data_IF_748023595000
#
_entry.id   IF_748023595000
#
_cell.length_a   1.000
_cell.length_b   1.000
_cell.length_c   1.000
_cell.angle_alpha   90.00
_cell.angle_beta   90.00
_cell.angle_gamma   90.00
#
_symmetry.space_group_name_H-M   'P 1'
#
loop_
_entity.id
_entity.type
_entity.pdbx_description
1 polymer ?
#
# COMPACT_ATOMS: atom_id res chain seq x y z
N UNK A 1 -9.49 57.55 22.54
CA UNK A 1 -9.28 56.21 22.88
C UNK A 1 -9.34 55.45 21.72
N UNK A 2 -7.83 55.57 20.94
CA UNK A 2 -7.28 54.60 19.82
C UNK A 2 -7.58 53.28 20.30
N UNK A 3 -8.59 52.55 20.02
CA UNK A 3 -8.33 51.35 19.74
C UNK A 3 -7.16 50.52 18.84
N UNK A 4 -6.40 49.76 19.71
CA UNK A 4 -4.95 49.12 18.56
C UNK A 4 -5.21 48.26 18.41
N UNK A 5 -5.37 47.94 17.23
CA UNK A 5 -6.02 47.31 16.02
C UNK A 5 -4.69 46.27 16.16
N UNK A 6 -4.13 45.50 16.74
CA UNK A 6 -2.91 44.55 16.54
C UNK A 6 -4.00 43.87 15.25
N UNK A 7 -3.03 44.25 14.70
CA UNK A 7 -3.26 43.15 13.11
C UNK A 7 -2.34 42.27 14.08
N UNK A 8 -2.90 41.02 13.86
CA UNK A 8 -2.48 39.39 14.72
C UNK A 8 -1.82 38.96 13.42
N UNK A 9 -0.33 39.76 12.97
CA UNK A 9 0.58 38.72 11.87
C UNK A 9 1.22 37.68 12.70
N UNK A 10 0.51 36.57 11.52
CA UNK A 10 0.79 35.34 11.86
C UNK A 10 2.57 34.94 11.95
N UNK A 11 3.15 35.43 10.26
CA UNK A 11 4.40 35.45 10.36
C UNK A 11 5.55 35.96 11.51
N UNK A 12 6.11 35.36 11.60
CA UNK A 12 7.06 35.56 12.79
C UNK A 12 6.12 35.28 14.35
N UNK A 13 5.46 35.43 14.13
CA UNK A 13 4.93 34.80 16.02
C UNK A 13 5.17 33.36 16.62
N UNK A 14 5.21 32.74 17.49
CA UNK A 14 5.11 31.52 17.99
C UNK A 14 3.25 31.07 18.41
N UNK A 15 3.25 30.09 16.82
CA UNK A 15 1.67 29.93 16.78
C UNK A 15 1.27 28.60 17.45
N UNK A 16 0.81 28.43 18.44
CA UNK A 16 0.28 26.69 18.95
C UNK A 16 -0.50 26.28 17.75
N UNK A 17 -0.15 24.96 17.68
CA UNK A 17 -0.84 23.98 17.18
C UNK A 17 -2.46 24.34 17.03
N UNK A 18 -3.20 24.16 15.94
CA UNK A 18 -4.38 23.92 16.70
C UNK A 18 -5.46 22.71 17.27
N UNK A 19 -3.97 21.83 16.99
CA UNK A 19 -4.55 20.28 17.67
C UNK A 19 -4.02 20.03 19.08
N UNK A 20 -2.79 21.01 19.09
CA UNK A 20 -2.02 20.73 20.36
C UNK A 20 -2.65 20.31 21.82
N UNK A 21 -3.92 21.23 21.96
CA UNK A 21 -4.68 21.46 23.63
C UNK A 21 -5.90 19.86 23.23
N UNK A 22 -6.08 19.22 21.81
CA UNK A 22 -6.69 18.10 22.27
C UNK A 22 -5.55 17.12 22.64
N UNK A 23 -4.33 17.04 21.66
CA UNK A 23 -3.40 15.87 21.85
C UNK A 23 -3.07 15.92 23.11
N UNK A 24 -2.09 16.86 24.21
CA UNK A 24 -1.95 17.19 25.33
C UNK A 24 -2.73 16.80 26.29
N UNK A 25 -4.51 17.09 26.18
CA UNK A 25 -5.17 16.21 27.23
C UNK A 25 -5.98 15.30 26.26
N UNK A 26 -5.13 14.26 25.64
CA UNK A 26 -5.42 12.87 25.62
C UNK A 26 -6.63 12.81 24.47
N UNK A 27 -7.57 13.53 24.50
CA UNK A 27 -8.35 14.16 23.72
C UNK A 27 -8.59 14.01 21.69
N UNK A 28 -7.13 13.78 21.71
CA UNK A 28 -6.98 13.27 19.82
C UNK A 28 -7.41 12.30 19.44
N UNK A 29 -7.80 12.33 18.44
CA UNK A 29 -8.52 11.59 17.59
C UNK A 29 -8.01 10.98 16.20
N UNK A 30 -7.43 9.68 16.08
CA UNK A 30 -6.57 9.49 14.49
C UNK A 30 -7.67 8.41 14.06
N UNK A 31 -7.29 8.17 12.98
CA UNK A 31 -7.95 7.12 12.00
C UNK A 31 -8.38 5.51 12.62
N UNK A 32 -7.48 5.42 13.65
CA UNK A 32 -7.54 4.38 13.90
C UNK A 32 -8.41 4.56 15.63
N UNK A 33 -8.51 5.16 16.27
CA UNK A 33 -9.75 5.36 16.89
C UNK A 33 -10.91 5.61 16.88
N UNK A 34 -11.34 5.99 15.20
CA UNK A 34 -12.82 5.52 14.88
C UNK A 34 -13.49 4.13 15.24
N UNK A 35 -14.69 4.31 15.96
CA UNK A 35 -14.85 3.18 16.07
C UNK A 35 -15.77 2.43 14.98
N UNK A 36 -14.82 1.45 14.77
CA UNK A 36 -15.64 0.31 13.84
C UNK A 36 -17.24 -0.21 14.01
N UNK A 37 -17.78 -0.49 12.72
CA UNK A 37 -18.96 -0.99 13.30
C UNK A 37 -18.69 -2.38 13.66
N UNK A 38 -19.33 -3.15 14.54
CA UNK A 38 -19.62 -4.68 14.92
C UNK A 38 -19.20 -5.86 14.23
N UNK A 39 -19.37 -5.79 13.02
CA UNK A 39 -19.78 -6.34 12.03
C UNK A 39 -18.49 -6.07 11.02
N UNK A 40 -17.16 -5.05 11.22
CA UNK A 40 -16.70 -4.48 9.89
C UNK A 40 -15.24 -5.84 10.54
N UNK A 41 -14.66 -6.20 9.30
CA UNK A 41 -13.57 -7.05 8.87
C UNK A 41 -12.14 -6.76 8.94
N UNK A 42 -10.88 -7.00 9.21
CA UNK A 42 -10.25 -6.40 9.22
C UNK A 42 -9.50 -7.30 8.03
N UNK A 43 -8.74 -6.40 7.75
CA UNK A 43 -7.73 -6.35 5.79
C UNK A 43 -6.63 -6.02 6.21
N UNK A 44 -6.27 -7.52 6.21
CA UNK A 44 -4.60 -7.73 6.46
C UNK A 44 -3.69 -8.40 5.05
N UNK A 45 -3.21 -6.97 4.61
CA UNK A 45 -2.09 -7.66 3.22
C UNK A 45 -0.87 -8.37 3.81
N UNK A 46 -1.05 -9.44 2.65
CA UNK A 46 0.16 -10.34 2.17
C UNK A 46 1.15 -9.42 1.30
N UNK A 47 2.01 -9.52 1.38
CA UNK A 47 3.33 -8.69 0.48
C UNK A 47 4.39 -9.44 -0.08
N UNK A 48 4.68 -8.87 -0.91
CA UNK A 48 6.04 -9.55 -1.37
C UNK A 48 7.24 -9.44 -0.73
N UNK A 49 8.30 -10.22 -0.37
CA UNK A 49 9.58 -10.61 -0.20
C UNK A 49 10.56 -9.92 -0.91
N UNK A 50 9.97 -10.23 -2.58
CA UNK A 50 10.64 -10.04 -3.63
C UNK A 50 10.98 -8.51 -4.16
N UNK A 51 11.78 -8.04 -4.95
CA UNK A 51 12.04 -6.77 -5.43
C UNK A 51 11.44 -7.22 -6.99
N UNK A 52 11.80 -8.40 -7.55
CA UNK A 52 11.36 -8.90 -8.97
C UNK A 52 10.97 -10.06 -8.47
N UNK A 53 9.83 -10.86 -9.16
CA UNK A 53 9.32 -12.30 -9.13
C UNK A 53 8.22 -12.68 -9.71
N UNK A 54 8.13 -14.17 -10.36
CA UNK A 54 7.05 -14.43 -10.85
C UNK A 54 6.78 -15.16 -9.82
N UNK A 55 4.97 -15.45 -9.60
CA UNK A 55 4.53 -15.86 -8.57
C UNK A 55 3.63 -17.05 -9.19
N UNK A 56 4.28 -18.07 -8.92
CA UNK A 56 4.07 -19.32 -9.47
C UNK A 56 2.78 -20.00 -9.08
N UNK A 57 2.44 -20.09 -7.60
CA UNK A 57 1.58 -20.67 -6.61
C UNK A 57 1.94 -19.71 -5.26
N UNK A 58 0.20 -19.91 -5.02
CA UNK A 58 0.04 -19.12 -3.59
C UNK A 58 -0.68 -20.37 -3.20
N UNK A 59 -0.19 -20.76 -2.23
CA UNK A 59 -0.99 -21.85 -1.02
C UNK A 59 -1.86 -21.39 0.12
N UNK A 60 -3.02 -21.40 0.10
CA UNK A 60 -4.32 -21.35 0.88
C UNK A 60 -4.98 -22.07 1.64
N UNK A 61 -4.48 -23.27 1.19
CA UNK A 61 -4.96 -24.23 2.76
C UNK A 61 -5.14 -24.76 3.41
N UNK A 62 -4.10 -24.09 4.10
CA UNK A 62 -4.56 -23.85 5.85
C UNK A 62 -5.06 -23.07 6.63
N UNK A 63 -4.91 -21.42 5.37
CA UNK A 63 -5.92 -20.26 6.13
C UNK A 63 -7.54 -20.38 6.00
N UNK A 64 -7.88 -21.09 4.67
CA UNK A 64 -9.14 -21.38 4.47
C UNK A 64 -9.49 -21.98 5.51
N UNK A 65 -8.90 -23.35 6.52
CA UNK A 65 -9.24 -23.75 7.75
C UNK A 65 -9.28 -23.52 9.20
N UNK A 66 -8.75 -21.83 8.60
CA UNK A 66 -8.82 -21.07 10.37
C UNK A 66 -10.35 -20.07 10.24
N UNK A 67 -10.12 -20.66 11.64
CA UNK A 67 -11.73 -19.81 12.42
C UNK A 67 -11.28 -18.36 12.50
N UNK A 68 -12.07 -17.84 11.96
CA UNK A 68 -12.55 -16.57 11.47
C UNK A 68 -11.89 -15.55 10.68
N UNK A 69 -10.64 -16.39 9.67
CA UNK A 69 -11.14 -16.22 8.43
C UNK A 69 -12.10 -15.82 7.31
N UNK A 70 -12.57 -14.92 6.67
CA UNK A 70 -13.64 -15.12 6.38
C UNK A 70 -13.88 -15.12 4.28
N UNK A 71 -12.71 -14.63 4.29
CA UNK A 71 -11.94 -14.71 2.80
C UNK A 71 -10.80 -14.64 2.42
N UNK A 72 -10.32 -14.65 1.30
CA UNK A 72 -8.60 -14.33 0.86
C UNK A 72 -9.32 -13.60 -0.94
N UNK A 73 -8.72 -12.42 -0.91
CA UNK A 73 -8.59 -11.82 -2.31
C UNK A 73 -7.07 -11.68 -2.91
N UNK A 74 -7.16 -12.09 -3.99
CA UNK A 74 -6.32 -11.93 -4.88
C UNK A 74 -6.44 -11.41 -5.95
N UNK A 75 -4.74 -10.47 -6.69
CA UNK A 75 -4.88 -9.91 -7.75
C UNK A 75 -6.01 -10.38 -9.12
N UNK A 76 -6.08 -11.53 -9.28
CA UNK A 76 -6.91 -12.04 -9.80
C UNK A 76 -8.20 -11.97 -9.62
N UNK A 77 -8.47 -11.85 -8.26
CA UNK A 77 -10.05 -11.46 -8.18
C UNK A 77 -10.10 -10.19 -8.65
N UNK A 78 -9.35 -9.09 -8.06
CA UNK A 78 -9.22 -7.79 -7.97
C UNK A 78 -9.87 -7.97 -9.61
N UNK A 79 -8.99 -7.82 -10.20
CA UNK A 79 -9.14 -7.76 -11.97
C UNK A 79 -9.79 -7.84 -12.80
N UNK A 80 -10.98 -8.89 -11.88
CA UNK A 80 -12.46 -9.16 -12.05
C UNK A 80 -13.57 -7.89 -11.94
N UNK A 81 -12.89 -7.41 -10.88
CA UNK A 81 -14.41 -6.46 -10.36
C UNK A 81 -13.83 -4.97 -10.47
N UNK A 82 -12.36 -5.12 -10.57
CA UNK A 82 -11.85 -3.35 -10.85
C UNK A 82 -10.84 -3.15 -11.86
N UNK A 83 -11.06 -1.98 -12.65
CA UNK A 83 -9.66 -1.75 -13.39
C UNK A 83 -8.42 -1.42 -12.64
N UNK A 84 -7.40 -1.28 -13.95
CA UNK A 84 -6.03 -1.00 -13.09
C UNK A 84 -6.00 0.71 -12.46
N UNK A 85 -5.05 0.48 -11.79
CA UNK A 85 -4.90 2.43 -11.05
C UNK A 85 -4.47 3.16 -12.64
N UNK A 86 -5.07 4.38 -12.11
CA UNK A 86 -5.16 5.38 -13.33
C UNK A 86 -3.90 5.17 -13.03
N UNK A 87 -2.50 5.60 -14.07
CA UNK A 87 -1.87 6.46 -14.23
C UNK A 87 -1.69 7.90 -14.90
N UNK A 88 -1.26 8.88 -14.02
CA UNK A 88 -0.56 9.93 -14.47
C UNK A 88 -0.09 10.36 -15.55
N UNK A 89 0.73 9.36 -15.56
CA UNK A 89 1.92 9.16 -17.02
C UNK A 89 1.20 8.51 -17.79
N UNK A 90 1.07 8.66 -18.94
CA UNK A 90 0.80 7.47 -19.93
C UNK A 90 1.54 6.55 -20.43
N UNK A 91 1.83 5.22 -19.45
CA UNK A 91 2.07 3.95 -19.31
C UNK A 91 1.91 2.79 -20.30
N UNK A 92 2.76 2.02 -20.41
CA UNK A 92 1.98 0.64 -21.01
C UNK A 92 1.55 -0.26 -19.79
N UNK A 93 2.14 0.30 -18.66
CA UNK A 93 2.40 -0.38 -17.68
C UNK A 93 1.18 -0.67 -16.70
N UNK A 94 0.62 -1.40 -16.36
CA UNK A 94 -1.20 -1.51 -15.75
C UNK A 94 -0.61 -1.63 -14.61
N UNK A 95 -0.75 -1.23 -13.34
CA UNK A 95 -0.49 -1.47 -11.86
C UNK A 95 -2.11 -1.40 -11.53
N UNK A 96 -1.85 -2.65 -10.72
CA UNK A 96 -3.16 -3.35 -10.15
C UNK A 96 -2.85 -3.08 -8.52
N UNK A 97 -4.23 -3.26 -7.49
CA UNK A 97 -4.10 -3.28 -6.06
C UNK A 97 -3.21 -4.51 -5.57
N UNK A 98 -3.46 -5.46 -6.05
CA UNK A 98 -2.39 -6.95 -6.04
C UNK A 98 -1.83 -7.09 -7.17
N UNK A 99 -0.55 -7.33 -7.11
CA UNK A 99 -0.16 -7.95 -8.14
C UNK A 99 -0.61 -9.33 -8.58
N UNK A 100 -0.44 -9.50 -9.87
CA UNK A 100 -1.34 -10.81 -10.33
C UNK A 100 -0.59 -11.96 -10.45
N UNK A 101 0.48 -11.62 -11.97
CA UNK A 101 1.23 -13.01 -12.17
C UNK A 101 3.04 -12.53 -11.44
N UNK A 102 3.33 -11.31 -11.54
CA UNK A 102 4.67 -10.97 -10.98
C UNK A 102 4.47 -9.72 -10.31
N UNK A 103 5.75 -9.76 -9.29
CA UNK A 103 5.73 -8.71 -8.48
C UNK A 103 7.36 -7.91 -9.11
N UNK A 104 6.79 -6.46 -8.52
CA UNK A 104 7.88 -5.54 -9.12
C UNK A 104 8.65 -4.91 -8.46
N UNK A 105 8.51 -4.86 -6.85
CA UNK A 105 9.07 -4.66 -5.40
C UNK A 105 8.74 -5.11 -4.57
N UNK A 106 9.73 -4.71 -4.08
CA UNK A 106 9.62 -5.36 -1.80
C UNK A 106 8.13 -4.56 -1.27
N UNK A 107 7.19 -5.74 -0.78
CA UNK A 107 6.31 -4.71 -0.14
C UNK A 107 5.10 -4.68 -1.54
N UNK A 108 4.81 -5.07 -2.48
CA UNK A 108 3.96 -4.58 -3.08
C UNK A 108 2.77 -6.13 -2.89
N UNK A 109 1.59 -5.49 -2.79
CA UNK A 109 0.45 -6.52 -2.37
C UNK A 109 0.31 -7.32 -3.01
N UNK A 110 -0.21 -8.96 -2.60
CA UNK A 110 -0.44 -9.68 -3.74
C UNK A 110 -1.88 -10.67 -3.06
N UNK A 111 -2.26 -10.43 -1.78
CA UNK A 111 -3.55 -10.52 -1.09
C UNK A 111 -3.55 -9.68 -0.49
N UNK A 112 -5.40 -9.96 -0.27
CA UNK A 112 -5.73 -9.20 1.10
C UNK A 112 -6.73 -10.76 1.75
N UNK A 113 -6.35 -10.62 3.00
CA UNK A 113 -7.03 -11.69 3.83
C UNK A 113 -8.22 -10.81 4.75
N UNK A 114 -9.54 -11.10 5.08
CA UNK A 114 -10.11 -10.68 5.61
C UNK A 114 -10.66 -11.64 6.73
N UNK A 115 -10.19 -10.84 7.85
CA UNK A 115 -10.62 -11.50 9.13
C UNK A 115 -11.45 -10.73 10.67
N UNK A 116 -11.40 -11.73 11.46
CA UNK A 116 -13.12 -11.13 11.90
C UNK A 116 -12.07 -10.52 13.27
N UNK A 117 -10.36 -10.25 13.28
CA UNK A 117 -9.80 -9.76 13.90
C UNK A 117 -8.79 -9.45 13.27
N UNK A 118 -7.28 -8.56 13.56
CA UNK A 118 -6.36 -8.26 12.90
C UNK A 118 -5.33 -9.35 13.54
N UNK A 119 -5.02 -10.13 14.29
CA UNK A 119 -4.16 -11.07 15.09
C UNK A 119 -4.70 -12.06 13.99
N UNK A 120 -5.89 -12.38 13.87
CA UNK A 120 -6.19 -13.57 13.33
C UNK A 120 -5.53 -13.57 11.85
N UNK A 121 -5.76 -12.87 11.21
CA UNK A 121 -5.46 -11.92 9.89
C UNK A 121 -4.08 -12.42 9.81
N UNK A 122 -3.08 -11.68 10.59
CA UNK A 122 -2.08 -11.98 10.97
C UNK A 122 -1.37 -12.92 11.28
N UNK A 123 -1.89 -13.77 11.91
CA UNK A 123 -1.59 -15.60 11.92
C UNK A 123 -2.12 -15.90 10.51
N UNK A 124 -2.73 -15.39 9.97
CA UNK A 124 -3.63 -15.94 8.89
C UNK A 124 -2.01 -16.18 7.85
N UNK A 125 -1.30 -15.04 7.19
CA UNK A 125 -0.23 -14.54 6.70
C UNK A 125 0.74 -15.44 6.71
N UNK A 126 1.25 -16.06 8.37
CA UNK A 126 2.56 -16.57 8.33
C UNK A 126 1.92 -18.40 8.03
N UNK A 127 0.84 -18.80 7.59
CA UNK A 127 0.62 -20.15 6.95
C UNK A 127 0.41 -19.98 5.58
N UNK A 128 0.92 -18.92 4.83
CA UNK A 128 0.42 -18.94 3.30
C UNK A 128 1.76 -19.35 2.58
N UNK A 129 1.99 -20.26 2.10
CA UNK A 129 3.18 -20.22 1.05
C UNK A 129 2.80 -19.90 -0.12
N UNK A 130 3.91 -19.01 -0.39
CA UNK A 130 3.93 -18.90 -2.09
C UNK A 130 5.36 -18.94 -3.03
N UNK A 131 4.77 -19.58 -3.71
CA UNK A 131 6.22 -19.65 -4.35
C UNK A 131 6.93 -19.21 -5.71
N UNK A 132 7.75 -18.46 -5.87
CA UNK A 132 8.11 -18.01 -6.12
C UNK A 132 9.67 -18.17 -7.31
N UNK A 133 9.51 -17.29 -8.58
CA UNK A 133 10.52 -17.53 -9.66
C UNK A 133 11.48 -16.14 -10.04
N UNK A 134 12.13 -16.16 -8.65
CA UNK A 134 12.73 -14.64 -8.68
C UNK A 134 13.64 -14.63 -10.25
N UNK A 135 13.87 -13.00 -10.08
CA UNK A 135 14.01 -12.57 -11.19
C UNK A 135 15.53 -11.67 -10.70
N UNK A 136 16.25 -10.87 -11.34
CA UNK A 136 17.55 -10.77 -10.79
C UNK A 136 16.57 -9.23 -10.95
N UNK A 137 16.59 -8.44 -9.89
CA UNK A 137 16.31 -6.50 -10.03
C UNK A 137 17.23 -6.00 -10.34
N UNK A 138 16.86 -4.84 -11.16
CA UNK A 138 17.36 -3.42 -11.54
C UNK A 138 17.56 -2.69 -10.41
N UNK A 139 18.61 -2.73 -9.81
CA UNK A 139 18.50 -1.68 -9.10
C UNK A 139 19.51 -0.51 -8.24
N UNK A 140 20.43 -0.83 -9.86
CA UNK A 140 21.59 0.24 -10.00
C UNK A 140 21.39 1.29 -11.41
N UNK A 141 21.68 2.29 -11.43
CA UNK A 141 21.92 2.95 -12.67
C UNK A 141 22.44 2.42 -13.37
N UNK A 142 23.79 2.15 -12.98
CA UNK A 142 24.54 0.86 -14.15
C UNK A 142 24.15 -0.05 -14.73
N UNK A 143 24.00 -0.81 -14.18
CA UNK A 143 22.96 -2.03 -14.72
C UNK A 143 21.64 -1.59 -15.33
N UNK A 144 20.76 -0.41 -15.37
CA UNK A 144 19.81 0.18 -15.87
C UNK A 144 20.29 0.52 -17.58
N UNK A 145 21.36 0.97 -16.85
CA UNK A 145 22.24 1.37 -18.59
C UNK A 145 22.90 0.31 -19.59
N UNK A 146 23.12 -0.65 -18.82
CA UNK A 146 23.35 -2.07 -19.62
C UNK A 146 22.54 -3.03 -19.81
N UNK A 147 21.43 -2.61 -19.40
CA UNK A 147 20.03 -3.13 -20.24
C UNK A 147 19.34 -2.39 -21.58
N UNK A 148 20.03 -1.13 -21.79
CA UNK A 148 19.38 -0.31 -22.73
C UNK A 148 18.29 0.14 -22.02
N UNK A 149 17.84 0.35 -21.08
CA UNK A 149 16.47 0.44 -20.45
C UNK A 149 16.33 1.93 -20.66
N UNK A 150 17.41 2.90 -20.97
CA UNK A 150 17.38 4.51 -21.35
C UNK A 150 16.54 5.05 -22.41
N UNK A 151 16.07 4.19 -23.36
CA UNK A 151 14.91 4.52 -24.03
C UNK A 151 14.07 4.96 -23.93
N UNK A 152 13.36 3.90 -22.86
CA UNK A 152 12.30 3.96 -22.34
C UNK A 152 11.94 5.48 -21.57
N UNK A 153 13.01 5.99 -20.78
CA UNK A 153 12.77 7.05 -20.11
C UNK A 153 13.06 8.31 -20.90
N UNK A 154 13.71 8.29 -22.04
CA UNK A 154 13.60 9.82 -22.97
C UNK A 154 12.36 9.86 -23.23
N UNK A 155 11.85 10.83 -23.01
CA UNK A 155 10.67 11.64 -24.03
C UNK A 155 11.09 12.58 -25.07
N UNK A 156 11.36 11.88 -26.13
CA UNK A 156 11.59 12.32 -27.37
C UNK A 156 11.14 14.03 -27.26
N UNK A 157 11.82 15.03 -26.47
CA UNK A 157 11.47 16.49 -27.32
C UNK A 157 11.41 17.06 -28.71
N UNK A 158 9.86 17.47 -29.08
CA UNK A 158 10.21 17.91 -30.59
C UNK A 158 11.27 19.05 -30.22
N UNK A 159 11.97 19.30 -30.72
CA UNK A 159 12.73 21.22 -31.09
C UNK A 159 11.61 21.83 -31.74
#
# INVERSE_FOLDING_TARGET
MLEDHTIDCFVGNNINSVEDDKLLNGKGQFGSDTPFKPDALHAVVLRSEYASAKIKKINFSKVQKLKGVYKIITGKDFSKISNPLLSVIRTEFKTWCCAIDEVHYVGEPIAIILATSRYIGEDALQLIDVEYSVNQPVISIKDALNLSLIHISEPTRPY
#
